data_IF_821850613336
#
_entry.id   IF_821850613336
#
_cell.length_a   1.000
_cell.length_b   1.000
_cell.length_c   1.000
_cell.angle_alpha   90.00
_cell.angle_beta   90.00
_cell.angle_gamma   90.00
#
_symmetry.space_group_name_H-M   'P 1'
#
loop_
_entity.id
_entity.type
_entity.pdbx_description
1 polymer ?
#
# COMPACT_ATOMS: atom_id res chain seq x y z
N UNK A 1 -21.49 16.80 38.44
CA UNK A 1 -19.62 17.21 38.92
C UNK A 1 -20.06 16.61 40.46
N UNK A 2 -19.09 15.19 40.36
CA UNK A 2 -17.61 15.33 40.55
C UNK A 2 -16.75 14.34 40.47
N UNK A 3 -16.52 13.72 39.04
CA UNK A 3 -15.40 12.67 38.51
C UNK A 3 -13.87 13.39 39.23
N UNK A 4 -13.42 14.58 39.46
CA UNK A 4 -12.08 14.99 39.31
C UNK A 4 -11.49 14.89 40.45
N UNK A 5 -12.05 14.48 41.63
CA UNK A 5 -11.37 14.56 43.03
C UNK A 5 -10.85 13.38 43.28
N UNK A 6 -10.81 12.13 42.86
CA UNK A 6 -9.83 10.61 43.54
C UNK A 6 -9.09 10.39 43.05
N UNK A 7 -9.06 11.04 41.45
CA UNK A 7 -7.50 10.25 41.02
C UNK A 7 -6.50 10.78 41.37
N UNK A 8 -6.14 11.92 41.96
CA UNK A 8 -4.97 12.55 42.61
C UNK A 8 -4.62 12.30 43.61
N UNK A 9 -5.20 11.33 44.61
CA UNK A 9 -4.51 10.44 45.48
C UNK A 9 -4.64 8.80 45.80
N UNK A 10 -4.92 8.15 45.04
CA UNK A 10 -4.40 6.87 43.84
C UNK A 10 -3.40 7.06 43.41
N UNK A 11 -2.11 5.81 44.05
CA UNK A 11 -0.80 5.43 43.39
C UNK A 11 -1.10 5.42 41.75
N UNK A 12 -0.07 6.29 40.79
CA UNK A 12 -0.48 5.85 39.64
C UNK A 12 -0.36 4.50 39.05
N UNK A 13 0.60 3.30 39.63
CA UNK A 13 0.63 2.08 39.92
C UNK A 13 -0.74 1.45 38.96
N UNK A 14 -0.82 0.92 37.98
CA UNK A 14 -2.24 0.14 37.70
C UNK A 14 -2.36 -1.16 38.79
N UNK A 15 -1.48 -1.60 39.36
CA UNK A 15 -1.88 -2.86 39.99
C UNK A 15 -2.09 -2.39 41.39
N UNK A 16 -1.41 -1.36 42.03
CA UNK A 16 -1.63 -0.78 44.07
C UNK A 16 -2.81 -0.19 43.31
N UNK A 17 -3.24 0.78 42.51
CA UNK A 17 -4.52 1.33 42.29
C UNK A 17 -5.57 0.09 42.77
N UNK A 18 -6.10 -1.31 41.89
CA UNK A 18 -6.42 -2.08 41.89
C UNK A 18 -6.51 -2.92 43.58
N UNK A 19 -5.56 -2.45 44.08
CA UNK A 19 -5.38 -3.68 45.21
C UNK A 19 -6.13 -2.32 46.56
N UNK A 20 -6.16 -1.16 46.26
CA UNK A 20 -6.32 -0.29 47.01
C UNK A 20 -7.89 0.27 46.77
N UNK A 21 -8.28 0.27 45.68
CA UNK A 21 -9.87 0.34 45.05
C UNK A 21 -10.37 -1.20 45.62
N UNK A 22 -10.24 -2.44 45.97
CA UNK A 22 -10.46 -3.99 45.99
C UNK A 22 -10.77 -3.53 47.80
N UNK A 23 -9.79 -2.97 48.01
CA UNK A 23 -9.63 -2.85 49.76
C UNK A 23 -10.90 -1.87 50.16
N UNK A 24 -11.05 -0.79 49.72
CA UNK A 24 -11.78 0.05 49.73
C UNK A 24 -13.59 -0.16 49.51
N UNK A 25 -13.40 -0.97 48.17
CA UNK A 25 -14.84 -1.48 48.07
C UNK A 25 -15.25 -2.65 49.34
N UNK A 26 -14.44 -3.40 49.89
CA UNK A 26 -14.84 -4.45 50.92
C UNK A 26 -14.95 -3.70 52.13
N UNK A 27 -14.70 -2.45 52.41
CA UNK A 27 -15.11 -1.94 53.84
C UNK A 27 -16.22 -1.32 53.95
N UNK A 28 -16.74 -0.85 52.54
CA UNK A 28 -17.81 -0.13 52.47
C UNK A 28 -19.16 -1.41 51.82
N UNK A 29 -18.85 -2.59 51.38
CA UNK A 29 -19.79 -3.81 51.46
C UNK A 29 -20.18 -3.95 50.19
N UNK A 30 -19.67 -3.08 49.10
CA UNK A 30 -19.69 -3.55 47.65
C UNK A 30 -18.64 -4.83 47.36
N UNK A 31 -19.17 -5.71 47.23
CA UNK A 31 -18.63 -6.99 46.61
C UNK A 31 -18.68 -6.64 45.49
N UNK A 32 -17.13 -6.27 44.53
CA UNK A 32 -16.91 -6.45 43.00
C UNK A 32 -17.81 -7.46 42.46
N UNK A 33 -18.61 -7.37 41.56
CA UNK A 33 -18.89 -8.86 40.60
C UNK A 33 -17.62 -9.02 40.41
N UNK A 34 -17.47 -10.24 40.03
CA UNK A 34 -16.12 -10.87 38.95
C UNK A 34 -16.41 -10.53 37.44
N UNK A 35 -15.86 -9.20 36.91
CA UNK A 35 -16.08 -9.09 36.18
C UNK A 35 -16.06 -10.09 34.98
N UNK A 36 -17.68 -10.36 33.94
CA UNK A 36 -17.21 -11.79 33.21
C UNK A 36 -15.94 -12.37 33.34
N UNK A 37 -15.94 -13.61 33.72
CA UNK A 37 -14.87 -14.75 33.25
C UNK A 37 -15.59 -14.67 31.78
N UNK A 38 -14.12 -13.40 30.82
CA UNK A 38 -14.50 -14.04 29.24
C UNK A 38 -14.60 -15.35 28.88
N UNK A 39 -15.87 -16.15 29.04
CA UNK A 39 -15.39 -17.29 28.26
C UNK A 39 -15.39 -17.36 26.84
N UNK A 40 -13.94 -17.75 26.78
CA UNK A 40 -13.01 -17.96 25.31
C UNK A 40 -14.28 -18.82 24.60
N UNK A 41 -15.14 -18.30 23.76
CA UNK A 41 -15.99 -19.00 22.50
C UNK A 41 -15.04 -19.77 21.98
N UNK A 42 -14.88 -21.24 22.01
CA UNK A 42 -14.34 -21.92 21.16
C UNK A 42 -15.18 -21.41 19.53
N UNK A 43 -13.75 -21.03 18.94
CA UNK A 43 -14.83 -20.39 17.48
C UNK A 43 -14.96 -21.69 16.63
N UNK A 44 -15.50 -22.02 16.44
CA UNK A 44 -15.79 -23.15 15.20
C UNK A 44 -14.99 -23.73 13.88
N UNK A 45 -13.99 -24.67 13.99
CA UNK A 45 -13.28 -25.41 13.37
C UNK A 45 -13.35 -24.56 11.73
N UNK A 46 -15.02 -25.18 11.45
CA UNK A 46 -15.36 -24.26 9.91
C UNK A 46 -15.11 -22.87 9.90
N UNK A 47 -15.40 -21.84 10.55
CA UNK A 47 -15.09 -20.49 10.61
C UNK A 47 -13.64 -20.28 10.24
N UNK A 48 -12.75 -21.10 10.54
CA UNK A 48 -10.84 -20.92 10.52
C UNK A 48 -10.81 -21.54 9.68
N UNK A 49 -11.13 -22.44 9.27
CA UNK A 49 -11.05 -22.94 7.33
C UNK A 49 -11.63 -22.09 6.37
N UNK A 50 -12.85 -21.85 6.47
CA UNK A 50 -13.16 -20.77 5.74
C UNK A 50 -13.03 -19.36 5.81
N UNK A 51 -12.58 -18.78 6.78
CA UNK A 51 -11.56 -17.62 6.46
C UNK A 51 -10.15 -17.68 6.19
N UNK A 52 -9.36 -18.49 6.23
CA UNK A 52 -7.77 -19.29 5.40
C UNK A 52 -8.43 -19.22 4.34
N UNK A 53 -9.18 -20.23 3.51
CA UNK A 53 -9.34 -20.32 2.29
C UNK A 53 -9.54 -18.76 1.82
N UNK A 54 -10.93 -18.33 2.50
CA UNK A 54 -11.09 -16.98 1.61
C UNK A 54 -9.66 -15.89 1.22
N UNK A 55 -9.02 -15.81 2.51
CA UNK A 55 -7.45 -15.15 2.37
C UNK A 55 -6.38 -15.58 1.01
N UNK A 56 -6.47 -17.02 1.21
CA UNK A 56 -6.00 -17.96 0.21
C UNK A 56 -6.58 -17.22 -0.99
N UNK A 57 -7.52 -17.30 -1.68
CA UNK A 57 -8.36 -16.98 -3.01
C UNK A 57 -7.27 -15.65 -3.72
N UNK A 58 -6.68 -16.38 -4.52
CA UNK A 58 -5.94 -15.24 -6.34
C UNK A 58 -6.71 -13.90 -6.58
N UNK A 59 -7.87 -13.71 -5.85
CA UNK A 59 -8.37 -12.30 -6.03
C UNK A 59 -9.07 -11.79 -4.89
N UNK A 60 -8.38 -12.28 -3.58
CA UNK A 60 -8.15 -11.76 -1.98
C UNK A 60 -6.93 -11.47 -2.32
N UNK A 61 -6.21 -12.30 -2.51
CA UNK A 61 -5.10 -12.21 -2.07
C UNK A 61 -3.73 -12.71 -2.95
N UNK A 62 -2.80 -11.83 -3.63
CA UNK A 62 -1.51 -12.37 -4.79
C UNK A 62 -0.50 -13.07 -4.17
N UNK A 63 -0.17 -14.43 -4.76
CA UNK A 63 0.92 -14.88 -4.00
C UNK A 63 2.08 -14.27 -4.59
N UNK A 64 3.41 -14.25 -3.62
CA UNK A 64 4.36 -13.86 -4.47
C UNK A 64 5.44 -14.89 -5.24
N UNK A 65 6.14 -14.37 -5.98
CA UNK A 65 6.96 -15.44 -7.10
C UNK A 65 8.24 -15.55 -6.81
N UNK A 66 8.58 -14.68 -5.82
CA UNK A 66 10.67 -15.01 -5.53
C UNK A 66 10.73 -16.09 -4.85
N UNK A 67 11.54 -16.76 -5.02
CA UNK A 67 12.31 -17.68 -3.86
C UNK A 67 12.34 -16.92 -1.97
N UNK A 68 12.50 -15.80 -2.08
CA UNK A 68 13.10 -15.51 -0.64
C UNK A 68 11.75 -14.72 -0.33
N UNK A 69 10.56 -14.82 -0.98
CA UNK A 69 9.28 -14.46 -0.36
C UNK A 69 8.76 -15.66 0.64
N UNK A 70 9.19 -16.35 1.24
CA UNK A 70 8.83 -17.15 2.20
C UNK A 70 8.43 -17.20 3.05
N UNK A 71 7.48 -17.53 4.32
CA UNK A 71 7.63 -17.74 5.69
C UNK A 71 7.68 -19.04 6.23
N UNK A 72 7.94 -19.14 7.08
CA UNK A 72 8.09 -20.81 7.68
C UNK A 72 7.93 -20.73 9.02
N UNK A 73 6.47 -21.26 9.25
CA UNK A 73 5.87 -21.28 10.19
C UNK A 73 5.73 -23.07 11.20
N UNK A 74 5.33 -22.42 12.76
CA UNK A 74 5.52 -24.21 13.06
C UNK A 74 4.02 -24.42 13.38
N UNK A 75 3.36 -25.32 13.04
CA UNK A 75 2.28 -25.89 12.89
C UNK A 75 2.63 -27.64 13.21
N UNK A 76 1.31 -27.92 14.60
CA UNK A 76 1.65 -29.27 15.44
C UNK A 76 3.19 -29.61 15.47
N UNK A 77 4.20 -28.86 15.90
CA UNK A 77 5.31 -29.49 15.68
C UNK A 77 6.22 -29.20 14.69
N UNK A 78 5.75 -29.57 13.56
CA UNK A 78 6.27 -29.13 12.06
C UNK A 78 6.75 -27.82 11.48
N UNK A 79 7.98 -27.33 11.09
CA UNK A 79 8.02 -26.22 10.21
C UNK A 79 7.58 -26.52 8.78
N UNK A 80 6.28 -25.47 8.46
CA UNK A 80 6.22 -25.92 7.11
C UNK A 80 6.49 -24.36 6.48
N UNK A 81 7.12 -24.50 5.46
CA UNK A 81 7.53 -23.65 4.71
C UNK A 81 6.15 -22.76 3.57
N UNK A 82 5.32 -21.40 3.73
CA UNK A 82 4.38 -21.32 2.86
C UNK A 82 4.88 -20.14 2.31
N UNK A 83 4.52 -19.88 1.01
CA UNK A 83 4.32 -18.48 0.07
C UNK A 83 4.30 -17.48 0.39
N UNK A 84 4.89 -15.99 0.48
CA UNK A 84 3.63 -14.88 0.93
C UNK A 84 2.90 -14.50 -0.10
N UNK A 85 1.78 -13.84 0.83
CA UNK A 85 0.64 -13.87 -0.03
C UNK A 85 0.42 -12.30 0.42
N UNK A 86 0.26 -11.34 -0.45
CA UNK A 86 0.17 -10.01 -0.31
C UNK A 86 -1.63 -9.70 -0.58
N UNK A 87 -2.35 -9.23 0.26
CA UNK A 87 -4.07 -8.84 0.61
C UNK A 87 -4.16 -7.67 -0.80
N UNK A 88 -4.78 -7.85 -1.77
CA UNK A 88 -5.03 -6.85 -2.76
C UNK A 88 -6.45 -5.91 -2.13
N UNK A 89 -6.48 -5.78 -0.83
CA UNK A 89 -7.72 -4.87 -0.09
C UNK A 89 -7.28 -4.36 0.80
N UNK A 90 -7.32 -3.49 1.53
CA UNK A 90 -7.19 -3.17 2.91
C UNK A 90 -8.07 -4.43 3.78
N UNK A 91 -7.74 -4.67 4.74
CA UNK A 91 -8.55 -5.34 6.21
C UNK A 91 -9.85 -5.08 6.10
N UNK A 92 -10.66 -4.03 5.72
CA UNK A 92 -12.03 -3.57 6.15
C UNK A 92 -12.74 -3.56 4.67
N UNK A 93 -12.14 -3.57 3.46
CA UNK A 93 -12.77 -3.99 2.60
C UNK A 93 -12.93 -5.58 1.92
N UNK A 94 -11.67 -6.20 2.46
CA UNK A 94 -11.57 -7.56 2.51
C UNK A 94 -12.44 -8.34 3.30
N UNK A 95 -12.82 -7.81 4.82
CA UNK A 95 -13.95 -8.04 5.87
C UNK A 95 -15.66 -8.11 5.27
N UNK A 96 -15.70 -6.89 4.13
CA UNK A 96 -17.05 -6.66 3.66
C UNK A 96 -17.36 -7.38 2.64
N UNK A 97 -16.08 -8.08 1.93
CA UNK A 97 -16.09 -9.14 0.53
C UNK A 97 -16.74 -10.46 1.28
N UNK A 98 -16.26 -10.58 2.63
CA UNK A 98 -16.20 -12.27 3.44
C UNK A 98 -17.42 -12.32 3.88
N UNK A 99 -18.25 -10.88 4.69
CA UNK A 99 -19.96 -10.87 4.96
C UNK A 99 -20.26 -10.78 3.73
N UNK A 100 -20.38 -10.61 2.87
CA UNK A 100 -21.30 -10.35 1.54
C UNK A 100 -21.66 -11.64 1.38
N UNK A 101 -20.56 -12.59 0.85
CA UNK A 101 -19.97 -13.84 0.76
C UNK A 101 -20.47 -14.99 1.63
N UNK A 102 -20.55 -14.69 2.49
CA UNK A 102 -21.08 -15.68 3.71
C UNK A 102 -22.06 -14.92 4.68
N UNK A 103 -23.16 -15.13 3.73
CA UNK A 103 -24.70 -14.33 4.72
C UNK A 103 -24.99 -15.16 5.85
N UNK A 104 -24.66 -14.71 7.07
CA UNK A 104 -25.17 -16.12 7.81
C UNK A 104 -23.88 -15.92 9.07
N UNK A 105 -22.87 -15.84 8.54
CA UNK A 105 -21.65 -15.90 9.63
C UNK A 105 -21.44 -14.81 10.38
N UNK A 106 -21.72 -14.76 12.02
CA UNK A 106 -21.41 -13.29 12.75
C UNK A 106 -19.95 -13.73 13.25
N UNK A 107 -18.82 -12.97 12.14
CA UNK A 107 -17.80 -12.52 13.02
C UNK A 107 -17.44 -11.41 13.13
N UNK A 108 -16.90 -10.58 13.98
CA UNK A 108 -15.99 -9.31 13.79
C UNK A 108 -15.00 -8.75 13.53
N UNK A 109 -15.19 -7.80 12.79
CA UNK A 109 -13.90 -7.56 11.89
C UNK A 109 -12.48 -7.45 12.77
N UNK A 110 -12.78 -7.45 13.53
CA UNK A 110 -11.46 -7.61 14.87
C UNK A 110 -11.07 -9.34 15.19
N UNK A 111 -11.80 -9.64 15.18
CA UNK A 111 -11.44 -11.71 14.67
C UNK A 111 -11.21 -11.86 13.82
N UNK A 112 -11.76 -11.20 12.45
CA UNK A 112 -11.29 -11.80 11.52
C UNK A 112 -9.84 -11.16 10.93
N UNK A 113 -9.45 -9.76 11.43
CA UNK A 113 -7.99 -9.59 10.73
C UNK A 113 -6.96 -10.22 11.93
N UNK A 114 -7.25 -10.98 13.15
CA UNK A 114 -6.52 -11.46 13.93
C UNK A 114 -6.30 -13.21 13.08
N UNK A 115 -7.58 -13.58 12.51
CA UNK A 115 -7.23 -15.01 11.86
C UNK A 115 -6.74 -15.01 10.54
N UNK A 116 -6.26 -13.52 10.13
CA UNK A 116 -5.51 -13.78 8.96
C UNK A 116 -4.09 -14.69 9.40
N UNK A 117 -3.98 -15.47 7.98
CA UNK A 117 -2.79 -16.52 7.49
C UNK A 117 -1.47 -15.78 8.00
N UNK A 118 -0.41 -15.86 9.24
CA UNK A 118 0.70 -15.31 9.13
C UNK A 118 1.74 -14.96 7.50
N UNK A 119 1.44 -15.65 6.53
CA UNK A 119 1.77 -16.10 5.73
C UNK A 119 1.10 -14.75 4.62
N UNK A 120 -0.27 -14.19 4.61
CA UNK A 120 -0.63 -13.24 4.16
C UNK A 120 -0.77 -12.06 4.60
N UNK A 121 -0.38 -11.35 3.89
CA UNK A 121 0.43 -10.06 4.29
C UNK A 121 0.00 -8.56 3.75
N UNK A 122 -0.62 -7.90 4.26
CA UNK A 122 -1.02 -6.55 4.19
C UNK A 122 -0.13 -5.60 3.28
N UNK A 123 -0.24 -4.57 2.44
CA UNK A 123 -0.18 -3.90 1.39
C UNK A 123 1.16 -3.05 2.21
N UNK A 124 0.98 -2.60 3.17
CA UNK A 124 1.69 -1.61 3.71
C UNK A 124 3.29 -2.92 4.86
N UNK A 125 3.12 -3.67 4.30
CA UNK A 125 4.58 -4.72 4.78
C UNK A 125 5.04 -4.52 3.23
N UNK A 126 4.90 -4.45 1.98
CA UNK A 126 5.58 -4.36 1.04
C UNK A 126 6.87 -3.51 1.81
N UNK A 127 7.74 -4.10 0.83
CA UNK A 127 9.28 -2.74 0.82
C UNK A 127 9.00 -1.93 0.19
N UNK A 128 8.42 -2.19 -1.38
CA UNK A 128 8.60 -1.86 -2.54
C UNK A 128 7.18 -0.80 -2.51
N UNK A 129 6.75 0.41 -2.89
CA UNK A 129 6.08 1.14 -3.25
C UNK A 129 6.33 2.22 -4.27
N UNK A 130 6.70 1.07 -5.26
CA UNK A 130 6.96 1.49 -6.77
C UNK A 130 6.27 0.46 -7.78
N UNK A 131 5.44 1.31 -8.36
CA UNK A 131 4.61 0.60 -9.25
C UNK A 131 5.93 -0.11 -10.63
N UNK A 132 5.62 -1.43 -10.79
CA UNK A 132 6.38 -2.06 -11.78
C UNK A 132 5.48 -2.46 -12.91
N UNK A 133 4.64 -1.65 -13.50
CA UNK A 133 4.03 -1.10 -14.49
C UNK A 133 4.51 -0.91 -15.45
N UNK A 134 3.70 -0.81 -17.02
CA UNK A 134 4.48 -0.57 -18.00
C UNK A 134 4.42 1.13 -18.00
N UNK A 135 3.58 1.39 -17.38
CA UNK A 135 3.04 2.87 -17.29
C UNK A 135 4.01 3.75 -16.73
N UNK A 136 4.75 3.26 -15.62
CA UNK A 136 6.06 3.76 -15.09
C UNK A 136 7.20 3.31 -15.21
N UNK A 137 7.11 2.40 -15.79
CA UNK A 137 8.67 1.70 -16.20
C UNK A 137 8.73 1.87 -17.72
N UNK A 138 7.96 2.99 -18.62
CA UNK A 138 8.46 3.36 -19.39
C UNK A 138 8.89 5.07 -19.73
N UNK A 139 7.83 5.37 -18.63
CA UNK A 139 8.63 7.00 -18.21
C UNK A 139 9.98 6.16 -17.64
N UNK A 140 9.98 5.86 -16.72
CA UNK A 140 11.07 5.42 -16.28
C UNK A 140 12.75 5.28 -16.68
N UNK A 141 12.44 4.64 -18.33
CA UNK A 141 13.38 4.35 -18.83
C UNK A 141 13.30 5.54 -20.00
N UNK A 142 12.76 5.84 -20.68
CA UNK A 142 12.81 7.35 -20.61
C UNK A 142 13.61 8.28 -20.48
N UNK A 143 13.45 8.99 -19.22
CA UNK A 143 13.95 9.80 -17.97
C UNK A 143 15.38 9.14 -17.91
N UNK A 144 15.49 8.03 -17.51
CA UNK A 144 17.29 7.65 -17.77
C UNK A 144 17.91 7.79 -18.71
N UNK A 145 17.37 7.76 -19.99
CA UNK A 145 17.90 7.86 -21.28
C UNK A 145 17.95 9.36 -21.55
N UNK A 146 17.11 10.24 -21.34
CA UNK A 146 16.83 11.68 -21.45
C UNK A 146 18.03 12.57 -20.25
N UNK A 147 18.19 11.84 -19.10
CA UNK A 147 19.10 12.46 -18.10
C UNK A 147 20.27 13.50 -18.44
N UNK A 148 21.00 12.56 -18.86
CA UNK A 148 22.12 13.24 -19.80
C UNK A 148 21.96 14.23 -20.61
N UNK A 149 21.31 14.35 -21.43
CA UNK A 149 20.38 15.59 -22.23
C UNK A 149 19.76 17.06 -21.60
N UNK A 150 18.81 16.73 -20.68
CA UNK A 150 18.36 17.87 -20.01
C UNK A 150 18.96 18.02 -18.20
N UNK A 151 19.14 19.49 -18.60
CA UNK A 151 19.72 20.38 -17.53
C UNK A 151 18.89 20.27 -16.44
N UNK A 152 19.47 20.16 -15.34
CA UNK A 152 18.96 20.23 -13.56
C UNK A 152 18.36 18.46 -13.09
N UNK A 153 17.31 19.07 -12.10
CA UNK A 153 17.34 17.28 -11.63
C UNK A 153 15.82 16.91 -12.00
N UNK A 154 15.11 17.42 -12.73
CA UNK A 154 13.31 17.31 -12.94
C UNK A 154 13.70 15.85 -13.41
N UNK A 155 14.73 15.35 -14.17
CA UNK A 155 14.32 13.97 -14.79
C UNK A 155 15.45 12.46 -13.45
N UNK A 156 15.80 13.52 -12.87
CA UNK A 156 16.48 12.20 -11.80
C UNK A 156 15.81 10.64 -11.24
N UNK A 157 14.70 11.03 -10.75
CA UNK A 157 13.97 9.74 -10.70
C UNK A 157 12.40 10.55 -10.56
N UNK A 158 11.50 9.59 -10.99
CA UNK A 158 9.81 9.41 -10.98
C UNK A 158 8.99 10.54 -10.43
N UNK A 159 9.39 10.66 -8.87
CA UNK A 159 9.26 11.67 -8.00
C UNK A 159 9.30 13.24 -8.31
N UNK A 160 10.69 13.28 -8.47
CA UNK A 160 11.07 14.78 -8.78
C UNK A 160 10.33 14.85 -10.47
N UNK A 161 10.34 14.26 -11.36
CA UNK A 161 9.60 14.62 -12.60
C UNK A 161 8.19 14.31 -12.49
N UNK A 162 7.55 14.17 -11.44
CA UNK A 162 5.88 14.04 -11.24
C UNK A 162 5.81 15.56 -10.90
N UNK A 163 6.26 15.78 -9.48
CA UNK A 163 6.53 17.15 -8.94
C UNK A 163 7.11 18.14 -9.86
N UNK A 164 7.90 17.89 -11.17
CA UNK A 164 8.55 18.96 -11.93
C UNK A 164 6.78 19.36 -12.77
N UNK A 165 6.00 18.38 -13.24
CA UNK A 165 5.16 18.74 -14.00
C UNK A 165 3.55 18.95 -13.24
N UNK A 166 3.26 19.10 -11.83
CA UNK A 166 2.37 19.81 -11.53
C UNK A 166 2.20 20.66 -9.86
N UNK A 167 1.94 21.27 -10.04
CA UNK A 167 1.41 22.11 -8.73
C UNK A 167 1.16 21.49 -7.34
N UNK A 168 0.58 20.84 -7.32
CA UNK A 168 -0.40 19.78 -6.64
C UNK A 168 -0.56 18.16 -7.18
N UNK A 169 0.54 17.61 -6.93
CA UNK A 169 0.15 16.11 -6.37
C UNK A 169 -1.13 15.43 -6.25
N UNK A 170 -2.09 15.99 -4.67
CA UNK A 170 -2.99 15.89 -4.56
C UNK A 170 -4.51 16.18 -5.29
N UNK A 171 -4.22 16.81 -6.07
CA UNK A 171 -5.56 17.74 -7.10
C UNK A 171 -5.12 16.96 -8.33
N UNK A 172 -6.75 16.03 -8.37
CA UNK A 172 -6.91 15.55 -9.92
C UNK A 172 -6.92 16.81 -11.02
N UNK A 173 -7.62 17.42 -10.90
CA UNK A 173 -6.92 18.97 -12.42
C UNK A 173 -6.05 19.00 -12.84
N UNK A 174 -4.56 19.05 -11.65
CA UNK A 174 -3.08 19.32 -11.80
C UNK A 174 -3.03 17.32 -12.81
N UNK A 175 -3.15 16.22 -11.88
CA UNK A 175 -2.75 14.69 -12.41
C UNK A 175 -3.54 14.55 -13.53
N UNK A 176 -4.35 15.09 -14.16
CA UNK A 176 -5.26 14.87 -14.99
C UNK A 176 -4.80 15.82 -16.40
N UNK A 177 -3.80 16.54 -16.49
CA UNK A 177 -2.78 17.24 -16.88
C UNK A 177 -4.32 18.33 -17.30
N UNK A 178 -5.17 19.34 -16.75
CA UNK A 178 -6.93 19.68 -17.07
C UNK A 178 -5.78 21.74 -16.15
N UNK A 179 -5.30 21.26 -15.18
CA UNK A 179 -4.80 22.57 -14.41
C UNK A 179 -4.43 23.70 -14.96
N UNK A 180 -4.96 24.94 -14.86
CA UNK A 180 -4.41 25.96 -15.80
C UNK A 180 -3.28 26.60 -15.44
N UNK A 181 -3.33 26.71 -14.30
CA UNK A 181 -1.57 27.09 -13.67
C UNK A 181 -0.03 26.27 -14.03
N UNK A 182 -0.34 25.07 -14.07
CA UNK A 182 1.02 23.63 -14.40
C UNK A 182 1.00 23.26 -15.56
N UNK A 183 -0.39 23.63 -16.53
CA UNK A 183 0.13 23.78 -18.10
C UNK A 183 1.28 23.85 -19.12
N UNK A 184 1.83 24.68 -18.08
CA UNK A 184 3.35 24.48 -19.45
C UNK A 184 4.39 24.43 -18.32
N UNK A 185 3.94 23.37 -17.55
CA UNK A 185 5.39 23.18 -16.49
C UNK A 185 6.41 22.00 -17.51
N UNK A 186 5.84 20.89 -17.97
CA UNK A 186 6.45 20.44 -18.84
C UNK A 186 7.58 21.05 -19.64
N UNK A 187 7.19 22.18 -20.43
CA UNK A 187 7.75 23.06 -21.48
C UNK A 187 8.88 23.53 -20.66
N UNK A 188 8.42 24.19 -19.37
CA UNK A 188 9.45 25.27 -18.58
C UNK A 188 10.22 24.22 -17.99
N UNK A 189 10.15 23.16 -17.23
CA UNK A 189 11.08 22.14 -16.65
C UNK A 189 11.59 21.35 -17.54
N UNK A 190 11.01 20.84 -18.60
CA UNK A 190 11.98 19.89 -19.14
C UNK A 190 12.32 19.62 -20.58
N UNK A 191 11.26 20.94 -21.38
CA UNK A 191 11.84 21.08 -22.71
C UNK A 191 12.49 22.27 -23.30
N UNK A 192 12.53 23.07 -22.22
CA UNK A 192 13.45 23.98 -21.93
C UNK A 192 14.84 24.32 -21.43
N UNK A 193 15.24 22.78 -21.16
CA UNK A 193 16.28 22.56 -20.04
C UNK A 193 17.02 21.67 -21.15
N UNK A 194 16.61 21.20 -22.48
CA UNK A 194 17.81 20.45 -23.18
C UNK A 194 18.68 20.99 -23.74
N UNK A 195 20.18 20.53 -23.37
CA UNK A 195 21.33 20.66 -24.25
C UNK A 195 21.41 20.76 -25.67
N UNK A 196 21.26 19.56 -26.22
CA UNK A 196 21.32 19.51 -28.09
C UNK A 196 20.13 18.82 -28.18
N UNK A 197 19.00 19.38 -28.87
CA UNK A 197 17.54 18.99 -29.29
C UNK A 197 18.06 17.43 -30.32
N UNK A 198 19.01 17.93 -31.07
CA UNK A 198 19.13 17.10 -32.22
C UNK A 198 20.61 16.16 -31.91
N UNK A 199 20.98 15.67 -30.75
CA UNK A 199 21.44 14.77 -30.14
C UNK A 199 21.28 13.39 -30.28
N UNK A 200 22.46 12.82 -31.14
CA UNK A 200 21.67 11.26 -31.29
C UNK A 200 21.27 10.28 -29.65
N UNK A 201 20.37 9.58 -29.12
CA UNK A 201 20.06 8.86 -28.05
C UNK A 201 19.26 7.81 -28.61
N UNK A 202 19.48 6.93 -27.76
CA UNK A 202 19.33 5.32 -27.28
C UNK A 202 18.22 5.65 -26.34
N UNK A 203 16.95 4.61 -26.69
CA UNK A 203 16.33 4.88 -25.31
C UNK A 203 15.42 3.30 -25.49
N UNK A 204 14.37 2.77 -24.33
CA UNK A 204 13.95 1.07 -24.69
C UNK A 204 12.73 1.59 -24.00
N UNK A 205 11.87 0.50 -24.54
CA UNK A 205 10.46 0.64 -24.00
C UNK A 205 9.61 -0.73 -23.99
N UNK A 206 8.59 -0.73 -23.01
CA UNK A 206 7.79 -2.65 -23.00
C UNK A 206 7.08 -1.74 -23.59
N UNK A 207 6.67 -2.79 -24.70
CA UNK A 207 5.54 -3.14 -25.44
C UNK A 207 4.39 -4.24 -25.40
N UNK A 208 3.59 -4.59 -25.37
CA UNK A 208 2.50 -5.94 -25.35
C UNK A 208 2.67 -5.94 -27.02
N UNK A 209 3.44 -7.25 -27.21
CA UNK A 209 3.35 -8.00 -28.73
C UNK A 209 3.32 -9.30 -28.04
N UNK A 210 1.70 -9.67 -28.70
CA UNK A 210 1.19 -11.51 -28.56
C UNK A 210 0.59 -11.18 -27.16
N UNK A 211 0.09 -10.57 -26.17
CA UNK A 211 0.05 -10.56 -25.00
C UNK A 211 1.50 -10.55 -23.84
N UNK A 212 2.44 -10.92 -24.25
CA UNK A 212 3.92 -10.57 -23.88
C UNK A 212 4.42 -9.61 -24.02
N UNK A 213 5.05 -8.47 -22.51
CA UNK A 213 5.73 -7.91 -22.71
C UNK A 213 6.72 -7.57 -22.94
N UNK A 214 7.45 -7.28 -24.01
CA UNK A 214 8.74 -7.14 -24.19
C UNK A 214 9.46 -5.72 -24.26
N UNK A 215 10.66 -5.57 -24.22
CA UNK A 215 11.42 -4.28 -24.08
C UNK A 215 12.53 -4.84 -25.12
N UNK A 216 12.14 -3.32 -26.70
CA UNK A 216 12.17 -2.76 -27.87
C UNK A 216 12.88 -1.58 -27.11
N UNK A 217 14.82 -1.42 -27.98
CA UNK A 217 15.41 -0.45 -27.62
C UNK A 217 14.88 0.29 -29.04
N UNK A 218 15.38 1.67 -29.06
CA UNK A 218 14.46 2.19 -30.08
C UNK A 218 15.88 3.65 -30.10
N UNK A 219 16.17 4.15 -31.71
CA UNK A 219 17.31 5.04 -31.60
C UNK A 219 16.65 6.65 -32.32
N UNK A 220 17.22 7.18 -32.39
CA UNK A 220 16.88 8.52 -32.79
C UNK A 220 17.44 9.86 -32.28
N UNK A 221 16.90 10.97 -32.37
CA UNK A 221 17.22 12.86 -31.71
C UNK A 221 16.69 12.84 -30.20
N UNK A 222 16.99 13.36 -29.51
CA UNK A 222 16.51 13.76 -28.19
C UNK A 222 15.32 14.50 -27.69
N UNK A 223 14.92 15.20 -29.28
CA UNK A 223 13.52 16.01 -29.64
C UNK A 223 12.53 14.98 -30.06
N UNK A 224 12.46 13.52 -30.60
CA UNK A 224 11.64 12.93 -30.78
C UNK A 224 11.16 12.04 -29.71
N UNK A 225 12.25 12.07 -28.50
CA UNK A 225 12.53 11.28 -27.15
C UNK A 225 11.82 11.89 -26.13
N UNK A 226 11.69 13.25 -26.65
CA UNK A 226 10.77 14.60 -25.51
C UNK A 226 9.35 14.35 -26.13
N UNK A 227 9.29 14.37 -27.66
CA UNK A 227 8.08 14.21 -27.71
C UNK A 227 7.02 13.05 -27.76
N UNK A 228 8.07 11.68 -27.41
CA UNK A 228 7.39 10.58 -27.00
C UNK A 228 6.92 10.59 -25.36
N UNK A 229 7.79 11.14 -24.50
CA UNK A 229 7.56 11.61 -23.69
C UNK A 229 6.62 12.20 -23.28
N UNK A 230 6.71 13.30 -23.67
CA UNK A 230 4.95 14.73 -23.56
C UNK A 230 3.57 13.50 -23.62
N UNK A 231 3.33 12.73 -25.05
CA UNK A 231 2.37 12.25 -25.13
C UNK A 231 2.28 10.85 -24.41
N UNK A 232 3.34 10.75 -23.24
CA UNK A 232 3.01 9.62 -22.07
C UNK A 232 2.44 10.23 -20.95
N UNK A 233 2.91 11.55 -20.50
CA UNK A 233 2.37 12.52 -19.63
C UNK A 233 0.78 12.20 -18.87
N UNK A 234 0.06 12.66 -19.70
CA UNK A 234 -1.05 12.41 -19.23
C UNK A 234 -1.70 10.69 -18.86
N UNK A 235 -1.06 10.36 -19.61
CA UNK A 235 -1.78 8.74 -19.24
C UNK A 235 -0.34 8.38 -17.58
N UNK A 236 0.11 8.92 -17.72
CA UNK A 236 1.18 8.87 -16.38
C UNK A 236 1.05 9.25 -15.01
N UNK A 237 0.60 10.71 -15.06
CA UNK A 237 0.01 11.13 -13.54
C UNK A 237 -1.57 10.81 -13.49
N UNK A 238 -2.30 10.51 -14.60
CA UNK A 238 -3.72 9.79 -13.84
C UNK A 238 -3.33 8.21 -13.28
N UNK A 239 -2.10 7.54 -13.60
CA UNK A 239 -2.15 6.45 -13.02
C UNK A 239 -1.31 6.31 -11.34
N UNK A 240 -0.70 7.47 -11.61
CA UNK A 240 0.01 7.85 -10.55
C UNK A 240 -1.18 8.29 -9.32
N UNK A 241 -1.74 9.02 -9.66
CA UNK A 241 -2.78 9.64 -8.71
C UNK A 241 -3.70 8.65 -8.15
N UNK A 242 -4.69 7.46 -9.05
CA UNK A 242 -5.40 6.36 -9.18
C UNK A 242 -4.56 5.27 -7.82
N UNK A 243 -3.05 5.15 -8.28
CA UNK A 243 -2.51 3.76 -7.58
C UNK A 243 -1.70 4.60 -6.59
N UNK A 244 -1.57 5.68 -5.62
CA UNK A 244 -1.69 6.09 -4.74
C UNK A 244 -2.31 5.88 -3.79
#
# INVERSE_FOLDING_TARGET
>A
MPKKKVTRVLSKDSNEKKIVIRSLTQTVGLLPLDTHQRVTRKVPIQILNDNTSFYCRDDISYQMSGKRDTVVIKENGNKITYQKRILLYNIRGAFELFVAENSGVSVSRTFFAEMRPPYVLVESSMSHRVCVCVHHENVNLLLNSLSKHIHGSSCSDLYSFTSALVCNDSDYECMSSSCSYCKNYFDLHIKNNVGDPNAQIKWHQWKNINGYAMKEEQQGIVQECIGLLSSKIKSFLLHVYIKR
#
